data_IF_978075245368
#
_entry.id   IF_978075245368
#
_cell.length_a   1.000
_cell.length_b   1.000
_cell.length_c   1.000
_cell.angle_alpha   90.00
_cell.angle_beta   90.00
_cell.angle_gamma   90.00
#
_symmetry.space_group_name_H-M   'P 1'
#
loop_
_entity.id
_entity.type
_entity.pdbx_description
1 polymer ?
#
# COMPACT_ATOMS: atom_id res chain seq x y z
N UNK A 1 -6.54 -1.92 -52.03
CA UNK A 1 -5.60 -1.26 -50.95
C UNK A 1 -4.71 -2.37 -50.13
N UNK A 2 -3.71 -3.07 -50.34
CA UNK A 2 -3.27 -4.04 -49.91
C UNK A 2 -2.17 -2.83 -48.59
N UNK A 3 -2.85 -3.58 -47.49
CA UNK A 3 -2.29 -3.17 -46.27
C UNK A 3 -1.84 -4.24 -45.65
N UNK A 4 -0.53 -4.40 -45.02
CA UNK A 4 0.33 -5.33 -44.20
C UNK A 4 -0.16 -5.18 -42.61
N UNK A 5 -0.18 -6.44 -42.41
CA UNK A 5 -1.28 -6.73 -41.04
C UNK A 5 0.20 -6.90 -40.10
N UNK A 6 0.24 -6.36 -39.24
CA UNK A 6 1.67 -6.41 -38.26
C UNK A 6 0.41 -7.04 -36.96
N UNK A 7 1.13 -8.31 -36.57
CA UNK A 7 0.54 -8.44 -35.61
C UNK A 7 1.24 -8.63 -34.33
N UNK A 8 0.81 -7.53 -33.62
CA UNK A 8 1.34 -7.30 -31.70
C UNK A 8 0.73 -8.54 -30.79
N UNK A 9 1.43 -9.24 -30.38
CA UNK A 9 1.98 -9.99 -29.45
C UNK A 9 1.44 -9.27 -28.17
N UNK A 10 0.18 -8.99 -27.71
CA UNK A 10 -0.32 -7.98 -26.38
C UNK A 10 -0.16 -9.07 -25.36
N UNK A 11 0.72 -9.64 -25.04
CA UNK A 11 0.80 -10.41 -23.50
C UNK A 11 0.72 -9.47 -22.59
N UNK A 12 0.44 -8.08 -22.48
CA UNK A 12 0.83 -7.47 -21.30
C UNK A 12 -0.18 -6.26 -21.47
N UNK A 13 -1.49 -6.50 -22.06
CA UNK A 13 -2.07 -4.51 -22.11
C UNK A 13 -3.50 -5.60 -22.03
N UNK A 14 -4.10 -4.72 -20.78
CA UNK A 14 -5.51 -5.12 -20.84
C UNK A 14 -6.38 -3.95 -21.64
N UNK A 15 -7.13 -4.58 -22.63
CA UNK A 15 -7.86 -3.33 -23.97
C UNK A 15 -8.89 -3.22 -23.86
N UNK A 16 -9.82 -2.26 -23.15
CA UNK A 16 -11.26 -1.85 -22.77
C UNK A 16 -12.27 -1.38 -24.35
N UNK A 17 -13.08 -2.66 -24.83
CA UNK A 17 -14.14 -2.34 -25.82
C UNK A 17 -14.97 -1.25 -25.21
N UNK A 18 -15.38 -0.30 -26.24
CA UNK A 18 -16.41 0.88 -25.86
C UNK A 18 -17.51 0.21 -26.71
N UNK A 19 -18.84 0.02 -26.03
CA UNK A 19 -20.14 -0.58 -26.72
C UNK A 19 -20.01 -0.15 -28.37
N UNK A 20 -19.69 1.50 -28.52
CA UNK A 20 -19.91 1.83 -29.78
C UNK A 20 -19.03 1.18 -30.97
N UNK A 21 -17.70 0.66 -30.07
CA UNK A 21 -17.21 -0.28 -31.49
C UNK A 21 -17.94 -1.47 -31.60
N UNK A 22 -18.52 -2.61 -30.41
CA UNK A 22 -18.82 -3.51 -30.22
C UNK A 22 -20.39 -3.52 -31.19
N UNK A 23 -21.13 -2.27 -31.34
CA UNK A 23 -22.17 -1.89 -32.45
C UNK A 23 -21.64 -1.86 -34.05
N UNK A 24 -20.85 -1.29 -33.96
CA UNK A 24 -20.22 -0.68 -35.66
C UNK A 24 -19.86 -1.76 -35.68
N UNK A 25 -19.43 -3.17 -35.03
CA UNK A 25 -19.12 -4.40 -35.79
C UNK A 25 -19.96 -5.64 -35.70
N UNK A 26 -20.59 -5.68 -35.26
CA UNK A 26 -22.23 -7.06 -34.95
C UNK A 26 -21.09 -7.90 -33.82
N UNK A 27 -20.21 -7.40 -33.38
CA UNK A 27 -19.13 -8.59 -32.49
C UNK A 27 -20.65 -8.98 -31.16
N UNK A 28 -20.63 -10.48 -30.79
CA UNK A 28 -21.60 -10.97 -29.97
C UNK A 28 -20.23 -11.45 -29.11
N UNK A 29 -20.51 -10.89 -27.86
CA UNK A 29 -19.88 -11.48 -26.58
C UNK A 29 -20.48 -12.78 -26.06
N UNK A 30 -19.88 -14.11 -26.26
CA UNK A 30 -20.65 -14.90 -25.37
C UNK A 30 -19.54 -14.85 -23.78
N UNK A 31 -20.32 -14.28 -22.92
CA UNK A 31 -19.00 -14.20 -21.58
C UNK A 31 -19.46 -15.29 -21.11
N UNK A 32 -20.18 -16.26 -20.96
CA UNK A 32 -19.95 -17.70 -20.70
C UNK A 32 -18.69 -18.90 -21.09
N UNK A 33 -18.48 -18.56 -22.10
CA UNK A 33 -17.18 -19.14 -22.56
C UNK A 33 -15.95 -18.41 -23.03
N UNK A 34 -15.97 -17.02 -22.28
CA UNK A 34 -14.84 -15.99 -22.61
C UNK A 34 -14.43 -15.35 -24.03
N UNK A 35 -15.65 -15.84 -24.78
CA UNK A 35 -15.28 -15.68 -26.15
C UNK A 35 -15.98 -14.24 -26.89
N UNK A 36 -15.10 -13.73 -27.88
CA UNK A 36 -15.69 -12.57 -28.70
C UNK A 36 -15.90 -13.05 -29.85
N UNK A 37 -16.96 -13.42 -30.74
CA UNK A 37 -17.17 -13.71 -31.77
C UNK A 37 -18.02 -13.01 -32.79
N UNK A 38 -16.93 -12.60 -33.95
CA UNK A 38 -17.74 -11.43 -34.74
C UNK A 38 -18.63 -12.15 -36.24
N UNK A 39 -19.33 -12.01 -36.33
CA UNK A 39 -20.31 -12.30 -37.76
C UNK A 39 -19.73 -11.46 -38.48
N UNK A 40 -19.02 -12.30 -39.83
CA UNK A 40 -18.14 -11.65 -40.89
C UNK A 40 -19.08 -12.18 -41.96
N UNK A 41 -18.87 -11.19 -42.99
CA UNK A 41 -19.58 -11.49 -44.35
C UNK A 41 -18.29 -11.80 -45.18
N UNK A 42 -18.09 -12.54 -46.14
CA UNK A 42 -16.64 -13.12 -46.51
C UNK A 42 -16.40 -11.53 -47.01
N UNK A 43 -14.68 -11.48 -46.75
CA UNK A 43 -13.97 -10.52 -47.25
C UNK A 43 -13.53 -9.56 -45.78
N UNK A 44 -13.52 -9.20 -44.55
CA UNK A 44 -13.22 -8.12 -43.79
C UNK A 44 -12.55 -8.70 -42.88
N UNK A 45 -11.75 -8.28 -42.13
CA UNK A 45 -10.51 -8.28 -41.44
C UNK A 45 -11.30 -8.39 -39.56
N UNK A 46 -10.81 -9.46 -39.04
CA UNK A 46 -10.97 -9.57 -37.53
C UNK A 46 -9.81 -9.54 -36.43
N UNK A 47 -10.16 -8.95 -35.21
CA UNK A 47 -9.46 -9.36 -34.19
C UNK A 47 -9.70 -9.77 -32.60
N UNK A 48 -8.65 -10.68 -32.23
CA UNK A 48 -8.93 -11.67 -31.67
C UNK A 48 -8.55 -11.01 -30.21
N UNK A 49 -8.99 -10.51 -29.19
CA UNK A 49 -9.51 -9.92 -28.22
C UNK A 49 -9.72 -10.65 -26.93
N UNK A 50 -8.90 -11.03 -25.83
CA UNK A 50 -8.97 -11.62 -24.77
C UNK A 50 -9.98 -10.67 -23.67
N UNK A 51 -10.53 -11.51 -23.47
CA UNK A 51 -11.56 -11.01 -22.32
C UNK A 51 -11.21 -11.58 -20.48
N UNK A 52 -11.11 -10.76 -19.84
CA UNK A 52 -10.58 -10.86 -18.37
C UNK A 52 -11.70 -10.07 -17.42
N UNK A 53 -11.78 -11.62 -16.85
CA UNK A 53 -13.35 -11.11 -15.53
C UNK A 53 -13.02 -10.50 -14.73
N UNK A 54 -13.11 -9.41 -15.00
CA UNK A 54 -12.82 -8.44 -13.52
C UNK A 54 -13.92 -8.90 -12.38
N UNK A 55 -14.70 -10.01 -11.97
CA UNK A 55 -15.12 -10.85 -10.81
C UNK A 55 -14.25 -11.43 -10.30
N UNK A 56 -13.01 -12.40 -11.04
CA UNK A 56 -12.15 -13.29 -10.49
C UNK A 56 -11.78 -12.72 -9.39
N UNK A 57 -11.41 -13.49 -8.41
CA UNK A 57 -10.74 -13.37 -6.71
C UNK A 57 -9.43 -12.57 -7.41
N UNK A 58 -9.06 -11.35 -6.51
CA UNK A 58 -7.64 -10.79 -7.04
C UNK A 58 -6.96 -12.36 -6.76
N UNK A 59 -5.89 -11.97 -7.98
CA UNK A 59 -5.01 -13.17 -7.87
C UNK A 59 -4.34 -12.92 -7.11
N UNK A 60 -4.02 -14.18 -6.53
CA UNK A 60 -2.72 -14.37 -5.74
C UNK A 60 -1.26 -13.70 -6.26
N UNK A 61 -1.18 -12.79 -5.65
CA UNK A 61 0.26 -12.34 -5.56
C UNK A 61 1.53 -13.13 -5.91
N UNK A 62 1.16 -14.18 -5.28
CA UNK A 62 2.38 -15.39 -5.49
C UNK A 62 2.21 -16.15 -7.11
N UNK A 63 1.33 -15.75 -7.76
CA UNK A 63 1.26 -15.54 -9.19
C UNK A 63 1.96 -14.75 -10.25
N UNK A 64 2.48 -13.78 -9.50
CA UNK A 64 2.73 -12.53 -10.63
C UNK A 64 4.72 -12.74 -10.57
N UNK A 65 5.35 -12.71 -11.53
CA UNK A 65 6.80 -13.61 -11.39
C UNK A 65 7.50 -12.58 -10.51
N UNK A 66 7.37 -11.21 -10.83
CA UNK A 66 8.52 -10.18 -9.83
C UNK A 66 7.91 -10.28 -8.24
N UNK A 67 6.41 -10.43 -8.18
CA UNK A 67 6.94 -10.76 -6.35
C UNK A 67 7.57 -11.97 -6.03
N UNK A 68 7.17 -12.76 -6.66
CA UNK A 68 7.55 -14.11 -6.45
C UNK A 68 9.43 -14.56 -6.35
N UNK A 69 9.79 -13.40 -7.12
CA UNK A 69 11.26 -13.06 -7.18
C UNK A 69 11.66 -12.01 -5.92
N UNK A 70 10.95 -11.52 -4.97
CA UNK A 70 11.29 -10.54 -4.08
C UNK A 70 10.53 -10.38 -3.08
N UNK A 71 9.96 -11.96 -2.75
CA UNK A 71 9.07 -12.10 -1.87
C UNK A 71 9.46 -11.48 -0.47
N UNK A 72 10.77 -10.91 -0.04
CA UNK A 72 11.49 -10.38 1.13
C UNK A 72 10.86 -9.46 1.54
N UNK A 73 10.78 -8.71 0.08
CA UNK A 73 10.35 -7.06 0.05
C UNK A 73 8.65 -7.08 -0.22
N UNK A 74 8.21 -7.93 -0.28
CA UNK A 74 6.78 -7.65 -0.09
C UNK A 74 5.69 -8.95 0.82
N UNK A 75 6.80 -8.65 2.02
CA UNK A 75 6.00 -9.75 2.98
C UNK A 75 4.85 -8.71 3.80
N UNK A 76 3.62 -9.62 4.19
CA UNK A 76 2.70 -8.53 4.65
C UNK A 76 2.61 -8.03 5.85
N UNK A 77 3.76 -8.69 7.17
CA UNK A 77 4.38 -7.84 8.19
C UNK A 77 5.80 -8.31 8.14
N UNK A 78 6.28 -6.67 8.74
CA UNK A 78 7.98 -6.67 8.41
C UNK A 78 8.36 -7.58 9.44
N UNK A 79 9.06 -8.18 9.47
CA UNK A 79 9.86 -9.01 10.67
C UNK A 79 11.03 -8.19 11.03
N UNK A 80 11.06 -7.24 12.01
CA UNK A 80 11.79 -6.37 13.18
C UNK A 80 12.20 -5.35 12.15
N UNK A 81 13.70 -5.12 12.69
CA UNK A 81 13.98 -3.94 11.91
C UNK A 81 14.55 -3.86 10.53
N UNK A 82 14.30 -3.17 9.91
CA UNK A 82 15.21 -2.59 8.77
C UNK A 82 16.66 -3.05 9.11
N UNK A 83 17.43 -3.52 8.25
CA UNK A 83 18.95 -3.39 8.02
C UNK A 83 19.86 -2.55 8.38
N UNK A 84 20.90 -2.75 9.14
CA UNK A 84 21.58 -1.52 9.54
C UNK A 84 21.68 -0.68 8.19
N UNK A 85 21.70 0.27 8.22
CA UNK A 85 21.71 1.22 7.41
C UNK A 85 23.37 2.03 7.84
N UNK A 86 23.98 2.56 7.12
CA UNK A 86 24.83 3.40 6.82
C UNK A 86 24.56 4.18 7.48
N UNK A 87 23.29 5.06 7.33
CA UNK A 87 23.05 6.89 7.94
C UNK A 87 21.80 6.22 8.99
N UNK A 88 22.53 6.89 10.01
CA UNK A 88 21.22 6.87 11.12
C UNK A 88 20.34 8.02 11.09
N UNK A 89 19.14 7.75 11.91
CA UNK A 89 18.23 9.21 12.02
C UNK A 89 18.03 9.80 13.13
N UNK A 90 19.42 11.22 13.40
CA UNK A 90 19.37 11.54 14.01
C UNK A 90 18.44 12.69 14.40
N UNK A 91 17.73 12.50 15.77
CA UNK A 91 16.85 14.12 16.04
C UNK A 91 17.65 15.19 16.51
N UNK A 92 17.73 16.37 16.16
CA UNK A 92 18.91 17.22 16.40
C UNK A 92 17.93 18.25 17.56
N UNK A 93 18.15 18.30 18.63
CA UNK A 93 17.32 19.87 19.51
C UNK A 93 17.84 20.78 19.77
N UNK A 94 17.39 22.29 19.81
CA UNK A 94 18.22 22.86 20.02
C UNK A 94 18.31 23.04 21.73
N UNK A 95 19.95 23.36 21.54
CA UNK A 95 21.01 23.74 23.02
C UNK A 95 20.42 24.12 23.90
N UNK A 96 19.34 25.36 23.91
CA UNK A 96 18.38 25.57 24.91
C UNK A 96 17.06 25.27 25.34
N UNK A 97 17.00 24.17 24.80
CA UNK A 97 15.66 23.32 24.88
C UNK A 97 15.64 22.43 26.83
N UNK A 98 14.21 22.69 27.14
CA UNK A 98 14.06 22.28 28.53
C UNK A 98 13.91 20.82 28.21
N UNK A 99 14.39 19.64 28.88
CA UNK A 99 13.92 18.36 29.10
C UNK A 99 12.05 18.97 28.85
N UNK A 100 11.60 17.63 27.87
CA UNK A 100 9.88 18.05 27.76
C UNK A 100 9.57 16.07 28.16
N UNK A 101 8.93 16.21 29.42
CA UNK A 101 8.39 14.69 30.18
C UNK A 101 6.87 15.82 30.29
N UNK A 102 5.87 15.40 29.50
CA UNK A 102 4.39 15.43 29.99
C UNK A 102 3.78 14.28 30.34
N UNK A 103 2.70 14.45 31.27
CA UNK A 103 1.91 13.35 31.78
C UNK A 103 0.84 12.92 30.75
N UNK A 104 1.09 11.69 30.86
CA UNK A 104 0.12 10.69 29.58
C UNK A 104 -1.51 11.03 30.15
N UNK A 105 -2.28 10.75 28.78
CA UNK A 105 -3.75 11.42 28.90
C UNK A 105 -4.64 10.58 29.50
N UNK A 106 -5.30 11.14 30.28
CA UNK A 106 -6.59 10.21 30.84
C UNK A 106 -7.04 8.96 30.05
N UNK A 107 -7.03 7.84 30.06
CA UNK A 107 -7.74 6.82 29.37
C UNK A 107 -8.73 5.71 30.35
N UNK A 108 -9.60 5.53 29.10
CA UNK A 108 -11.04 4.58 29.90
C UNK A 108 -10.15 2.94 29.57
N UNK A 109 -10.44 2.26 30.54
CA UNK A 109 -10.63 1.11 30.55
C UNK A 109 -9.91 -0.47 29.39
N UNK A 110 -10.96 0.25 28.41
CA UNK A 110 -10.59 -0.45 27.12
C UNK A 110 -9.98 -0.12 26.07
N UNK A 111 -9.07 1.11 26.12
CA UNK A 111 -7.88 2.33 25.76
C UNK A 111 -7.00 1.70 26.25
N UNK A 112 -6.89 1.15 27.71
CA UNK A 112 -5.43 1.13 28.30
C UNK A 112 -5.38 -0.27 27.93
N UNK A 113 -6.42 -1.13 27.90
CA UNK A 113 -6.33 -2.95 27.62
C UNK A 113 -5.35 -2.82 25.87
N UNK A 114 -5.94 -1.99 25.21
CA UNK A 114 -5.43 -1.77 23.58
C UNK A 114 -4.28 -0.96 23.63
N UNK A 115 -3.71 -0.25 24.81
CA UNK A 115 -2.54 0.37 24.41
C UNK A 115 -1.43 -0.85 25.34
N UNK A 116 -1.92 -1.44 26.10
CA UNK A 116 -1.05 -2.52 26.59
C UNK A 116 -0.94 -3.42 25.68
N UNK A 117 -1.69 -4.33 24.86
CA UNK A 117 -1.90 -4.81 23.81
C UNK A 117 -0.82 -4.15 22.72
N UNK A 118 -1.08 -3.33 22.09
CA UNK A 118 -0.43 -2.63 20.80
C UNK A 118 1.41 -2.49 21.56
N UNK A 119 1.26 -2.14 23.02
CA UNK A 119 2.73 -1.77 23.36
C UNK A 119 3.60 -3.38 23.53
N UNK A 120 3.53 -4.34 23.92
CA UNK A 120 3.67 -5.67 23.81
C UNK A 120 4.18 -5.93 22.33
N UNK A 121 3.10 -5.86 21.32
CA UNK A 121 3.29 -6.35 19.79
C UNK A 121 4.77 -5.59 19.42
N UNK A 122 4.70 -3.96 19.57
CA UNK A 122 5.61 -3.32 19.07
C UNK A 122 7.11 -3.58 20.32
N UNK A 123 7.25 -4.56 20.58
CA UNK A 123 8.20 -5.00 21.95
C UNK A 123 8.69 -6.04 21.53
N UNK A 124 7.62 -6.83 20.97
CA UNK A 124 7.99 -8.39 20.38
C UNK A 124 8.23 -7.93 19.03
N UNK A 125 8.14 -7.11 18.01
CA UNK A 125 8.30 -6.83 16.48
C UNK A 125 9.61 -6.72 17.30
N UNK A 126 9.99 -5.79 18.21
CA UNK A 126 11.41 -5.34 18.87
C UNK A 126 11.65 -3.96 17.87
N UNK A 127 10.58 -3.31 17.75
CA UNK A 127 10.30 -1.61 17.27
C UNK A 127 10.61 -0.78 18.57
N UNK A 128 10.20 -0.71 19.77
CA UNK A 128 10.61 -0.14 20.69
C UNK A 128 10.96 -1.15 22.10
N UNK A 129 11.68 -0.70 22.87
CA UNK A 129 12.18 -0.98 24.08
C UNK A 129 11.87 -0.40 25.35
N UNK A 130 11.77 -0.92 26.67
CA UNK A 130 11.36 -0.60 28.26
C UNK A 130 13.04 1.16 27.66
N UNK A 131 12.47 2.05 28.32
CA UNK A 131 13.74 3.17 28.55
C UNK A 131 13.32 3.84 29.88
N UNK A 132 14.53 4.23 30.11
CA UNK A 132 14.65 5.29 31.46
C UNK A 132 14.96 6.80 31.26
N UNK A 133 14.27 7.37 30.03
CA UNK A 133 14.58 8.60 29.45
C UNK A 133 13.72 10.01 30.34
N UNK A 134 14.57 10.99 30.43
CA UNK A 134 13.90 11.91 30.99
C UNK A 134 13.16 12.67 29.94
N UNK A 135 13.15 12.33 28.67
CA UNK A 135 11.53 12.73 27.72
C UNK A 135 10.68 11.71 28.14
N UNK A 136 9.57 12.22 28.04
CA UNK A 136 7.93 11.87 27.75
C UNK A 136 7.61 12.50 27.03
N UNK A 137 6.04 11.90 25.86
CA UNK A 137 5.36 12.05 24.93
C UNK A 137 4.38 11.35 25.43
N UNK A 138 3.01 11.76 25.62
CA UNK A 138 1.74 11.34 26.02
C UNK A 138 1.57 10.55 24.71
N UNK A 139 0.28 9.50 24.53
CA UNK A 139 -0.11 8.59 23.81
C UNK A 139 -1.87 8.61 23.14
N UNK A 140 -2.17 8.72 21.97
CA UNK A 140 -3.41 9.10 22.00
C UNK A 140 -3.91 7.91 21.42
N UNK A 141 -5.11 8.19 21.20
CA UNK A 141 -5.36 6.88 19.78
C UNK A 141 -6.78 7.41 18.90
N UNK A 142 -6.58 7.05 17.97
CA UNK A 142 -7.27 7.68 16.21
C UNK A 142 -8.02 6.23 15.97
N UNK A 143 -9.02 6.69 15.92
CA UNK A 143 -9.78 5.35 15.17
C UNK A 143 -9.63 5.41 13.94
N UNK A 144 -9.87 4.31 13.06
CA UNK A 144 -9.32 3.91 11.92
C UNK A 144 -10.69 3.71 11.27
N UNK A 145 -11.07 3.66 9.99
CA UNK A 145 -11.90 3.37 8.90
C UNK A 145 -13.05 2.34 9.19
N UNK A 146 -11.97 1.32 9.80
CA UNK A 146 -12.43 -0.46 9.72
C UNK A 146 -12.72 -0.34 11.48
N UNK A 147 -12.74 0.52 12.18
CA UNK A 147 -13.15 0.57 13.86
C UNK A 147 -12.28 0.06 14.85
N UNK A 148 -10.81 -0.11 14.08
CA UNK A 148 -9.60 0.00 14.75
C UNK A 148 -8.87 1.02 15.30
N UNK A 149 -8.22 0.88 16.56
CA UNK A 149 -7.08 1.89 17.34
C UNK A 149 -6.24 1.74 16.48
N UNK A 150 -5.61 3.35 16.10
CA UNK A 150 -4.14 3.57 16.47
C UNK A 150 -3.52 4.29 17.46
N UNK A 151 -2.36 3.23 17.65
CA UNK A 151 -1.60 4.33 18.53
C UNK A 151 -1.02 5.36 17.93
N UNK A 152 -0.48 6.90 18.65
CA UNK A 152 -0.64 7.37 18.06
C UNK A 152 0.36 9.00 19.33
N UNK A 153 1.90 9.09 18.96
CA UNK A 153 2.70 9.34 20.14
C UNK A 153 2.51 11.26 19.95
N UNK A 154 1.67 12.13 21.16
CA UNK A 154 1.73 13.17 20.47
C UNK A 154 3.27 13.85 20.81
N UNK A 155 3.86 14.01 19.31
CA UNK A 155 5.27 14.78 19.61
C UNK A 155 5.39 16.14 19.74
N UNK A 156 4.04 16.86 19.93
CA UNK A 156 3.53 18.49 19.45
C UNK A 156 4.75 19.03 19.94
N UNK A 157 5.54 18.56 21.43
CA UNK A 157 5.86 19.71 21.99
C UNK A 157 7.59 19.33 21.51
N UNK A 158 7.88 18.40 21.18
CA UNK A 158 9.21 17.30 20.32
C UNK A 158 9.49 18.74 19.47
N UNK A 159 8.49 18.16 18.65
CA UNK A 159 8.75 19.04 17.17
C UNK A 159 8.85 20.59 17.24
N UNK A 160 8.50 21.03 18.40
CA UNK A 160 8.93 22.46 18.82
C UNK A 160 10.34 22.79 18.96
N UNK A 161 11.20 22.31 19.46
CA UNK A 161 12.54 22.05 19.69
C UNK A 161 13.20 21.58 18.99
N UNK A 162 12.97 20.72 18.15
CA UNK A 162 13.58 19.71 17.18
C UNK A 162 13.99 20.82 15.76
N UNK A 163 15.25 20.91 15.85
CA UNK A 163 16.01 21.33 14.78
C UNK A 163 15.31 20.71 13.22
N UNK A 164 14.63 21.74 12.50
CA UNK A 164 13.89 21.70 11.41
C UNK A 164 15.25 21.00 10.06
N UNK A 165 15.74 19.75 9.95
CA UNK A 165 16.07 19.82 8.69
C UNK A 165 15.03 19.44 7.25
N UNK A 166 15.47 20.33 6.59
CA UNK A 166 14.40 21.00 5.47
C UNK A 166 15.34 20.35 4.03
N UNK A 167 14.98 19.13 3.49
CA UNK A 167 15.48 18.28 2.36
C UNK A 167 14.16 18.64 1.24
N UNK A 168 14.79 19.75 0.11
CA UNK A 168 13.18 19.56 -1.03
C UNK A 168 12.82 18.73 -0.92
N UNK A 169 11.63 18.50 -1.19
CA UNK A 169 10.69 17.35 -1.30
C UNK A 169 10.75 18.04 -3.25
N UNK A 170 10.15 17.13 -4.14
CA UNK A 170 10.20 17.54 -5.54
C UNK A 170 8.46 18.35 -5.40
#
# INVERSE_FOLDING_TARGET
MRVDLFLFELDKLDVILGMAFLTKYHAVLDCFNKEARKLMKKGHTAYLEHVVDTRASRDDPSKVPIVCEYLDVFLEELSGFSPKREIEFEIKVASWSTLISQIPYYMTPNKMKELKNQLEELIEKGYIRPNTSPWGAPVLFVKNKDGSMRLCIDYRQLDKVTIKNKYPLP
#
